data_IF_515081668873
#
_entry.id   IF_515081668873
#
_cell.length_a   1.000
_cell.length_b   1.000
_cell.length_c   1.000
_cell.angle_alpha   90.00
_cell.angle_beta   90.00
_cell.angle_gamma   90.00
#
_symmetry.space_group_name_H-M   'P 1'
#
loop_
_entity.id
_entity.type
_entity.pdbx_description
1 polymer ?
#
# COMPACT_ATOMS: atom_id res chain seq x y z
N UNK A 1 8.76 -5.78 1.28
CA UNK A 1 7.11 -5.99 2.14
C UNK A 1 6.58 -7.88 2.13
N UNK A 2 7.42 -8.42 2.12
CA UNK A 2 6.65 -10.20 2.36
C UNK A 2 5.76 -10.10 3.39
N UNK A 3 6.14 -9.98 4.67
CA UNK A 3 4.83 -9.67 5.52
C UNK A 3 3.70 -9.21 4.98
N UNK A 4 3.81 -8.20 4.39
CA UNK A 4 2.84 -7.17 4.15
C UNK A 4 1.70 -8.00 2.68
N UNK A 5 2.61 -8.90 2.00
CA UNK A 5 1.55 -10.35 1.63
C UNK A 5 1.17 -11.79 2.13
N UNK A 6 1.66 -11.71 3.60
CA UNK A 6 1.21 -12.42 4.27
C UNK A 6 -0.22 -11.73 5.22
N UNK A 7 0.08 -10.89 5.15
CA UNK A 7 -1.39 -9.86 5.68
C UNK A 7 -2.39 -9.67 4.62
N UNK A 8 -2.24 -9.81 3.32
CA UNK A 8 -3.10 -9.43 2.32
C UNK A 8 -4.00 -10.58 2.75
N UNK A 9 -5.37 -10.18 4.09
CA UNK A 9 -6.40 -11.43 4.60
C UNK A 9 -7.44 -10.67 3.50
N UNK A 10 -8.22 -11.71 2.77
CA UNK A 10 -9.48 -10.91 2.32
C UNK A 10 -10.51 -10.44 3.31
N UNK A 11 -10.55 -10.79 4.80
CA UNK A 11 -10.74 -10.25 5.92
C UNK A 11 -10.51 -8.75 6.20
N UNK A 12 -8.98 -8.40 5.77
CA UNK A 12 -8.70 -6.88 5.81
C UNK A 12 -9.83 -5.76 5.02
N UNK A 13 -9.74 -6.59 3.55
CA UNK A 13 -10.88 -6.08 2.49
C UNK A 13 -11.91 -5.40 3.64
N UNK A 14 -12.83 -5.93 4.23
CA UNK A 14 -14.41 -6.38 4.45
C UNK A 14 -14.00 -5.17 5.93
N UNK A 15 -13.14 -5.48 6.52
CA UNK A 15 -12.69 -3.78 7.37
C UNK A 15 -12.54 -2.77 6.95
N UNK A 16 -11.98 -2.66 5.56
CA UNK A 16 -11.31 -1.42 5.49
C UNK A 16 -12.45 -0.83 4.61
N UNK A 17 -13.53 -1.34 4.24
CA UNK A 17 -15.22 -1.21 4.03
C UNK A 17 -15.94 -0.84 5.63
N UNK A 18 -16.01 -1.50 6.13
CA UNK A 18 -16.70 -1.23 7.59
C UNK A 18 -16.18 -0.02 8.08
N UNK A 19 -14.89 0.41 8.19
CA UNK A 19 -14.38 1.20 9.32
C UNK A 19 -14.24 2.31 7.93
N UNK A 20 -14.06 2.01 7.00
CA UNK A 20 -14.24 3.84 6.06
C UNK A 20 -15.82 4.20 5.42
N UNK A 21 -16.85 2.91 5.30
CA UNK A 21 -18.23 3.40 5.29
C UNK A 21 -18.66 4.06 6.81
N UNK A 22 -18.29 3.73 7.97
CA UNK A 22 -19.05 4.36 9.00
C UNK A 22 -17.86 5.80 9.14
N UNK A 23 -16.74 6.02 8.69
CA UNK A 23 -16.06 6.83 9.28
C UNK A 23 -16.49 8.09 7.70
N UNK A 24 -16.77 7.14 6.81
CA UNK A 24 -17.57 8.38 5.91
C UNK A 24 -18.47 9.21 6.23
N UNK A 25 -19.44 8.51 7.02
CA UNK A 25 -20.49 8.82 7.10
C UNK A 25 -20.86 9.70 8.69
N UNK A 26 -19.87 9.36 9.55
CA UNK A 26 -20.42 9.71 10.77
C UNK A 26 -18.95 11.21 11.05
N UNK A 27 -18.05 10.63 10.35
CA UNK A 27 -16.99 11.91 10.39
C UNK A 27 -17.38 13.44 10.38
N UNK A 28 -16.43 14.30 11.15
CA UNK A 28 -16.37 15.97 11.25
C UNK A 28 -15.55 15.67 9.73
N UNK A 29 -14.76 15.37 9.07
CA UNK A 29 -13.62 15.71 8.58
C UNK A 29 -14.06 14.47 7.33
N UNK A 30 -15.10 14.24 6.66
CA UNK A 30 -15.17 13.18 5.40
C UNK A 30 -14.05 13.21 4.06
N UNK A 31 -13.45 14.45 4.11
CA UNK A 31 -12.04 14.41 3.24
C UNK A 31 -10.90 13.57 3.75
N UNK A 32 -10.85 12.92 4.86
CA UNK A 32 -9.77 12.01 5.36
C UNK A 32 -10.27 10.52 4.79
N UNK A 33 -8.94 9.76 3.98
CA UNK A 33 -9.53 8.14 4.11
C UNK A 33 -8.99 7.52 5.21
N UNK A 34 -9.58 6.34 5.50
CA UNK A 34 -9.09 5.59 6.76
C UNK A 34 -8.11 4.32 5.57
N UNK A 35 -6.87 4.07 6.38
CA UNK A 35 -6.19 3.61 5.45
C UNK A 35 -5.50 2.97 6.64
N UNK A 36 -4.42 1.61 6.76
CA UNK A 36 -3.30 1.35 7.43
C UNK A 36 -1.86 2.02 7.61
N UNK A 37 -1.53 2.69 7.85
CA UNK A 37 -0.57 3.58 8.00
C UNK A 37 0.67 2.80 8.59
N UNK A 38 2.27 3.25 7.85
CA UNK A 38 3.55 2.83 8.19
C UNK A 38 3.41 2.47 9.79
N UNK A 39 3.30 3.44 10.58
CA UNK A 39 3.44 3.48 12.18
C UNK A 39 2.17 2.78 12.79
N UNK A 40 1.37 2.31 12.34
CA UNK A 40 0.17 1.31 12.96
C UNK A 40 0.90 -0.20 12.32
N UNK A 41 1.22 -0.33 11.37
CA UNK A 41 1.72 -1.61 10.44
C UNK A 41 3.21 -2.14 11.19
N UNK A 42 4.00 -1.26 11.48
CA UNK A 42 4.99 -1.26 12.29
C UNK A 42 5.11 -1.68 14.16
N UNK A 43 4.01 -0.86 14.83
CA UNK A 43 3.49 -1.28 16.10
C UNK A 43 3.00 -3.05 15.96
N UNK A 44 2.33 -3.29 14.94
CA UNK A 44 1.61 -4.22 14.92
C UNK A 44 2.56 -5.90 14.39
N UNK A 45 3.74 -5.09 14.04
CA UNK A 45 4.72 -6.08 13.77
C UNK A 45 6.27 -5.83 14.75
N UNK A 46 5.98 -5.10 15.73
CA UNK A 46 6.90 -5.12 17.04
C UNK A 46 5.99 -6.08 18.03
N UNK A 47 4.53 -6.11 17.97
CA UNK A 47 3.74 -6.68 18.45
C UNK A 47 3.78 -8.60 18.60
N UNK A 48 3.63 -8.68 17.25
CA UNK A 48 3.79 -9.85 16.82
C UNK A 48 5.17 -10.56 16.62
N UNK A 49 6.21 -9.94 16.76
CA UNK A 49 7.67 -10.29 17.50
C UNK A 49 8.20 -11.11 18.79
N UNK A 50 7.61 -9.96 19.87
CA UNK A 50 6.88 -10.24 21.22
C UNK A 50 6.23 -11.22 21.94
N UNK A 51 4.75 -11.17 20.73
CA UNK A 51 4.21 -12.27 21.04
C UNK A 51 5.25 -13.96 20.62
N UNK A 52 5.19 -14.01 19.63
CA UNK A 52 6.02 -14.86 19.17
C UNK A 52 7.16 -15.57 20.15
N UNK A 53 8.28 -14.57 20.66
CA UNK A 53 9.09 -14.59 21.60
C UNK A 53 8.39 -15.47 22.79
N UNK A 54 7.61 -15.03 23.37
CA UNK A 54 6.80 -15.13 24.57
C UNK A 54 5.91 -16.14 24.32
N UNK A 55 5.71 -17.40 23.07
CA UNK A 55 4.76 -17.62 23.41
C UNK A 55 3.46 -17.68 23.53
N UNK A 56 2.91 -16.64 23.32
CA UNK A 56 1.53 -15.84 23.26
C UNK A 56 0.67 -15.80 21.95
N UNK A 57 -0.39 -15.89 22.42
CA UNK A 57 -1.50 -15.67 21.40
C UNK A 57 -1.53 -14.50 20.68
N UNK A 58 -1.02 -13.84 19.38
CA UNK A 58 -1.07 -12.92 18.76
C UNK A 58 -2.17 -11.88 19.12
N UNK A 59 -3.59 -12.88 18.30
CA UNK A 59 -4.68 -12.45 17.75
C UNK A 59 -5.83 -12.28 19.50
N UNK A 60 -5.06 -12.87 20.64
CA UNK A 60 -5.74 -12.15 21.40
C UNK A 60 -4.78 -10.80 22.02
N UNK A 61 -3.60 -10.78 21.75
CA UNK A 61 -3.02 -9.64 22.63
C UNK A 61 -3.34 -8.59 21.68
N UNK A 62 -3.79 -8.60 20.26
CA UNK A 62 -4.22 -7.55 19.23
C UNK A 62 -5.65 -7.25 20.06
N UNK A 63 -6.31 -7.85 20.36
CA UNK A 63 -7.99 -7.82 21.03
C UNK A 63 -7.85 -7.07 22.66
N UNK A 64 -6.89 -7.26 23.08
CA UNK A 64 -6.19 -6.44 24.34
C UNK A 64 -6.04 -4.88 24.20
N UNK A 65 -4.84 -5.21 23.68
CA UNK A 65 -4.37 -3.85 23.24
C UNK A 65 -5.44 -2.80 22.77
N UNK A 66 -6.07 -3.42 21.67
CA UNK A 66 -7.65 -2.31 20.98
C UNK A 66 -8.25 -2.24 21.99
N UNK A 67 -8.66 -2.70 22.67
CA UNK A 67 -9.54 -2.95 23.09
C UNK A 67 -9.20 -1.40 24.83
N UNK A 68 -8.14 -1.60 25.13
CA UNK A 68 -7.58 -0.79 25.82
C UNK A 68 -7.34 1.01 25.40
N UNK A 69 -6.96 0.63 24.13
CA UNK A 69 -6.78 1.88 23.12
C UNK A 69 -8.13 2.65 22.70
N UNK A 70 -9.30 1.71 22.33
CA UNK A 70 -10.66 2.37 22.18
C UNK A 70 -10.63 3.38 23.35
N UNK A 71 -10.44 2.73 24.83
CA UNK A 71 -11.09 3.21 25.91
C UNK A 71 -10.58 4.31 25.97
N UNK A 72 -9.26 4.14 26.13
CA UNK A 72 -8.18 5.55 26.22
C UNK A 72 -8.71 6.49 25.21
N UNK A 73 -8.54 6.18 23.57
CA UNK A 73 -8.94 7.53 22.83
C UNK A 73 -10.88 8.04 23.23
N UNK A 74 -11.50 7.38 23.92
CA UNK A 74 -12.54 8.20 24.11
C UNK A 74 -12.61 9.01 25.91
N UNK A 75 -11.64 8.41 26.67
CA UNK A 75 -11.08 9.31 27.38
C UNK A 75 -10.25 10.68 27.14
N UNK A 76 -9.25 10.23 26.52
CA UNK A 76 -8.65 11.82 25.25
C UNK A 76 -9.97 12.29 25.17
N UNK A 77 -10.94 11.79 24.42
CA UNK A 77 -12.20 12.65 23.95
C UNK A 77 -12.50 13.95 24.85
N UNK A 78 -13.33 13.37 25.96
CA UNK A 78 -13.15 13.04 27.36
C UNK A 78 -12.55 14.98 27.84
N UNK A 79 -11.37 14.43 27.54
CA UNK A 79 -10.19 15.54 28.28
C UNK A 79 -10.32 16.66 27.12
N UNK A 80 -10.74 16.88 26.54
CA UNK A 80 -10.17 17.74 25.28
C UNK A 80 -8.88 17.43 24.83
N UNK A 81 -7.90 16.22 24.68
CA UNK A 81 -6.68 16.11 24.12
C UNK A 81 -6.68 16.66 22.60
N UNK A 82 -7.70 17.25 22.30
CA UNK A 82 -8.04 17.61 20.74
C UNK A 82 -7.58 19.10 20.70
N UNK A 83 -7.52 19.70 21.80
CA UNK A 83 -6.76 20.95 22.27
C UNK A 83 -5.40 21.08 21.69
N UNK A 84 -4.67 20.12 22.35
CA UNK A 84 -3.32 20.09 21.36
C UNK A 84 -2.67 20.09 20.30
N UNK A 85 -3.85 19.86 19.50
CA UNK A 85 -3.88 20.76 17.86
C UNK A 85 -3.55 22.34 17.69
N UNK A 86 -4.16 23.07 18.54
CA UNK A 86 -3.65 24.36 18.97
C UNK A 86 -2.16 24.72 18.57
N UNK A 87 -1.86 23.32 19.37
CA UNK A 87 0.14 24.06 19.31
C UNK A 87 0.71 23.26 17.82
N UNK A 88 -0.10 22.54 16.87
CA UNK A 88 0.64 22.08 15.58
C UNK A 88 0.84 23.36 15.21
N UNK A 89 2.10 23.87 14.62
CA UNK A 89 2.24 25.27 14.04
C UNK A 89 2.39 24.75 12.48
N UNK A 90 1.87 26.09 11.42
CA UNK A 90 2.43 25.59 10.22
C UNK A 90 3.54 24.67 9.55
N UNK A 91 4.99 25.33 10.29
CA UNK A 91 6.09 24.51 10.28
C UNK A 91 6.14 23.08 10.37
N UNK A 92 5.37 22.56 11.80
CA UNK A 92 5.35 21.48 11.81
C UNK A 92 4.25 20.37 10.91
N UNK A 93 3.52 20.89 10.52
CA UNK A 93 2.65 20.48 9.20
C UNK A 93 3.48 20.21 7.94
N UNK A 94 3.90 21.16 7.78
CA UNK A 94 4.77 21.01 6.36
C UNK A 94 6.05 20.05 6.43
N UNK A 95 6.58 20.45 7.78
CA UNK A 95 7.81 19.18 8.05
C UNK A 95 7.09 17.98 8.34
N UNK A 96 6.02 17.71 8.68
CA UNK A 96 5.72 16.43 8.50
C UNK A 96 5.16 15.92 7.17
N UNK A 97 4.45 16.46 6.54
CA UNK A 97 3.67 16.18 5.02
C UNK A 97 5.10 16.32 3.88
N UNK A 98 6.13 16.88 4.31
CA UNK A 98 7.76 16.63 3.14
C UNK A 98 8.20 15.33 3.77
N UNK A 99 8.22 14.99 5.16
CA UNK A 99 8.71 13.51 5.58
C UNK A 99 7.90 12.71 5.20
N UNK A 100 6.57 12.47 4.97
CA UNK A 100 5.90 11.40 4.72
C UNK A 100 6.28 11.54 3.45
N UNK A 101 6.36 12.56 2.23
CA UNK A 101 6.02 13.05 0.99
C UNK A 101 7.39 11.98 0.12
N UNK A 102 8.40 12.11 1.30
CA UNK A 102 10.05 11.48 1.30
C UNK A 102 10.05 10.04 1.20
N UNK A 103 9.32 10.11 2.26
CA UNK A 103 8.93 8.39 2.63
C UNK A 103 8.21 7.34 0.92
N UNK A 104 7.63 8.18 1.13
CA UNK A 104 6.90 7.76 -0.30
C UNK A 104 7.58 7.69 -1.50
N UNK A 105 8.49 8.35 -1.48
CA UNK A 105 9.52 8.66 -2.67
C UNK A 105 10.56 7.81 -2.47
N UNK A 106 11.34 7.27 -1.16
CA UNK A 106 11.87 6.25 -0.81
C UNK A 106 11.61 4.96 -1.05
N UNK A 107 10.14 5.07 -0.47
CA UNK A 107 9.70 3.37 -0.98
C UNK A 107 9.14 2.90 -2.43
N UNK A 108 9.18 3.85 -3.07
CA UNK A 108 8.63 3.72 -4.33
C UNK A 108 9.72 2.94 -5.20
N UNK A 109 11.20 3.77 -4.76
CA UNK A 109 12.18 3.40 -5.26
C UNK A 109 13.02 1.85 -5.21
N UNK A 110 12.59 1.64 -3.52
CA UNK A 110 13.25 0.61 -2.96
C UNK A 110 12.41 -0.54 -3.53
N UNK A 111 11.36 -0.81 -3.59
CA UNK A 111 9.76 -1.69 -3.92
C UNK A 111 10.77 -1.84 -5.52
N UNK A 112 10.86 -0.99 -6.22
CA UNK A 112 11.51 -1.21 -7.39
C UNK A 112 12.63 -2.08 -7.87
N UNK A 113 13.42 -1.94 -6.50
CA UNK A 113 14.50 -2.53 -6.58
C UNK A 113 14.51 -3.90 -5.78
N UNK A 114 13.50 -4.25 -5.29
CA UNK A 114 13.19 -5.17 -5.06
C UNK A 114 12.73 -6.13 -6.03
N UNK A 115 12.18 -5.85 -7.16
CA UNK A 115 11.79 -6.62 -8.17
C UNK A 115 13.13 -7.18 -9.05
N UNK A 116 14.34 -6.22 -8.79
CA UNK A 116 15.34 -6.41 -9.40
C UNK A 116 15.98 -7.56 -8.43
N UNK A 117 16.09 -7.68 -7.15
CA UNK A 117 16.89 -9.14 -6.71
C UNK A 117 15.92 -10.29 -6.80
N UNK A 118 14.34 -10.13 -7.55
CA UNK A 118 13.39 -11.33 -7.77
C UNK A 118 13.46 -11.31 -9.21
N UNK A 119 14.20 -10.57 -9.85
CA UNK A 119 14.56 -10.64 -11.56
C UNK A 119 16.23 -10.45 -11.88
N UNK A 120 17.04 -10.68 -11.52
CA UNK A 120 18.32 -10.00 -11.67
C UNK A 120 18.46 -9.92 -13.03
N UNK A 121 19.31 -8.90 -13.80
CA UNK A 121 20.01 -8.41 -14.89
C UNK A 121 21.15 -9.03 -14.73
N UNK A 122 21.15 -10.10 -16.45
CA UNK A 122 22.70 -10.75 -15.90
C UNK A 122 23.10 -10.64 -17.50
N UNK A 123 24.68 -10.28 -17.16
CA UNK A 123 25.29 -9.05 -17.93
C UNK A 123 25.84 -9.96 -19.54
N UNK A 124 26.07 -11.45 -19.09
CA UNK A 124 27.09 -12.37 -19.83
C UNK A 124 25.80 -13.88 -19.93
N UNK A 125 24.87 -13.63 -21.33
CA UNK A 125 23.75 -14.83 -21.40
C UNK A 125 24.53 -15.64 -21.73
N UNK A 126 25.81 -15.84 -22.01
CA UNK A 126 26.01 -17.26 -22.02
C UNK A 126 26.99 -18.07 -20.49
N UNK A 127 27.04 -17.35 -19.53
CA UNK A 127 26.79 -18.25 -18.20
C UNK A 127 25.70 -18.86 -17.72
N UNK A 128 24.26 -18.23 -18.36
CA UNK A 128 22.82 -19.41 -18.48
C UNK A 128 23.38 -20.05 -18.84
N UNK A 129 23.79 -20.01 -19.74
CA UNK A 129 23.71 -21.46 -21.03
C UNK A 129 24.09 -22.14 -20.41
N UNK A 130 25.69 -22.19 -19.96
CA UNK A 130 26.55 -22.97 -19.60
C UNK A 130 25.92 -23.16 -18.02
N UNK A 131 24.99 -23.23 -17.18
CA UNK A 131 24.42 -23.78 -16.05
C UNK A 131 22.80 -23.65 -16.02
N UNK A 132 22.33 -25.10 -16.71
CA UNK A 132 21.28 -25.27 -17.11
C UNK A 132 20.54 -26.02 -15.78
N UNK A 133 18.78 -25.54 -15.95
CA UNK A 133 18.17 -25.97 -14.55
C UNK A 133 18.03 -27.31 -14.42
N UNK A 134 18.92 -28.13 -13.29
CA UNK A 134 18.56 -28.69 -12.83
C UNK A 134 18.17 -29.57 -11.56
N UNK A 135 17.60 -30.18 -11.35
CA UNK A 135 16.67 -30.91 -10.15
C UNK A 135 17.50 -31.93 -9.75
N UNK A 136 18.21 -31.93 -8.10
CA UNK A 136 18.85 -32.52 -7.36
C UNK A 136 17.74 -33.59 -6.47
N UNK A 137 18.00 -34.89 -6.19
CA UNK A 137 17.13 -35.51 -5.23
C UNK A 137 18.54 -35.78 -4.53
N UNK A 138 18.45 -35.54 -3.04
CA UNK A 138 19.72 -36.36 -2.21
C UNK A 138 18.61 -37.01 -1.50
N UNK A 139 19.22 -38.43 -1.93
CA UNK A 139 19.30 -39.57 -1.68
C UNK A 139 20.39 -39.98 -0.94
N UNK A 140 20.29 -40.49 0.50
CA UNK A 140 21.78 -41.14 0.91
C UNK A 140 22.07 -42.18 0.21
N UNK A 141 23.00 -42.21 -0.37
CA UNK A 141 24.07 -42.95 -0.96
C UNK A 141 24.13 -43.06 -2.74
N UNK A 142 25.47 -42.40 -3.09
CA UNK A 142 26.57 -42.48 -4.42
C UNK A 142 25.49 -41.89 -5.03
N UNK A 143 26.02 -41.11 -6.34
CA UNK A 143 26.17 -40.24 -7.33
C UNK A 143 26.76 -41.13 -7.82
N UNK A 144 25.47 -41.38 -9.15
CA UNK A 144 26.18 -42.02 -10.38
C UNK A 144 25.25 -40.99 -12.06
N UNK A 145 25.94 -40.92 -12.91
CA UNK A 145 25.65 -40.17 -14.13
C UNK A 145 25.67 -40.87 -15.31
N UNK A 146 24.10 -40.86 -15.52
CA UNK A 146 24.04 -41.55 -16.85
C UNK A 146 23.01 -40.60 -17.75
N UNK A 147 23.61 -40.39 -19.34
CA UNK A 147 22.81 -39.84 -20.51
C UNK A 147 21.42 -40.76 -20.72
N UNK A 148 20.61 -39.50 -21.45
CA UNK A 148 19.46 -39.71 -21.92
C UNK A 148 18.93 -40.57 -22.87
N UNK A 149 18.14 -42.12 -22.95
CA UNK A 149 17.62 -42.48 -23.79
C UNK A 149 16.30 -42.91 -24.29
N UNK A 150 15.34 -42.38 -24.25
CA UNK A 150 13.68 -42.91 -24.33
C UNK A 150 13.23 -43.91 -23.60
N UNK A 151 12.01 -44.30 -22.90
CA UNK A 151 11.00 -44.87 -22.30
C UNK A 151 9.44 -44.48 -22.89
N UNK A 152 9.03 -45.84 -23.22
CA UNK A 152 7.81 -46.30 -22.00
C UNK A 152 7.61 -47.48 -21.88
N UNK A 153 6.88 -47.86 -20.89
CA UNK A 153 6.85 -48.16 -19.82
C UNK A 153 6.76 -49.56 -19.06
N UNK A 154 6.66 -49.67 -17.91
CA UNK A 154 6.41 -50.75 -16.86
C UNK A 154 7.81 -51.02 -16.49
N UNK A 155 7.56 -51.74 -15.18
CA UNK A 155 8.52 -52.18 -13.63
C UNK A 155 10.27 -51.61 -13.29
N UNK A 156 9.98 -51.52 -12.26
CA UNK A 156 11.02 -51.48 -11.37
C UNK A 156 11.86 -50.45 -11.71
N UNK A 157 11.68 -49.05 -10.90
CA UNK A 157 12.82 -47.84 -10.95
C UNK A 157 13.26 -47.44 -9.53
N UNK A 158 14.19 -47.95 -9.19
CA UNK A 158 14.95 -47.47 -8.47
C UNK A 158 16.39 -47.71 -9.23
N UNK A 159 16.95 -45.98 -8.74
CA UNK A 159 17.75 -45.71 -9.28
C UNK A 159 17.58 -43.76 -10.03
N UNK A 160 18.34 -43.00 -9.37
CA UNK A 160 18.26 -41.19 -9.86
C UNK A 160 17.70 -40.81 -10.83
N UNK A 161 16.78 -40.35 -10.74
CA UNK A 161 16.58 -39.49 -12.50
C UNK A 161 17.24 -38.38 -12.31
N UNK A 162 17.80 -37.95 -13.22
CA UNK A 162 18.19 -36.66 -13.90
C UNK A 162 17.45 -36.60 -14.96
N UNK A 163 17.11 -35.65 -14.72
CA UNK A 163 15.66 -34.46 -15.85
C UNK A 163 16.39 -33.59 -16.02
N UNK A 164 16.94 -33.73 -17.86
CA UNK A 164 17.84 -32.65 -18.09
C UNK A 164 17.16 -31.00 -18.51
N UNK A 165 15.55 -31.72 -18.62
CA UNK A 165 15.02 -29.85 -18.80
C UNK A 165 13.80 -30.00 -18.38
N UNK A 166 14.11 -28.67 -17.12
CA UNK A 166 12.80 -28.37 -16.10
C UNK A 166 12.20 -27.50 -16.78
N UNK A 167 10.93 -27.55 -17.30
CA UNK A 167 10.39 -26.67 -18.07
C UNK A 167 9.26 -26.04 -16.52
N UNK A 168 8.67 -24.92 -16.11
CA UNK A 168 7.99 -24.35 -15.08
C UNK A 168 7.36 -25.22 -14.28
N UNK A 169 6.95 -26.31 -15.07
CA UNK A 169 5.72 -26.93 -14.40
C UNK A 169 6.81 -28.63 -13.83
N UNK A 170 7.79 -28.54 -14.41
CA UNK A 170 8.98 -29.51 -14.19
C UNK A 170 9.70 -29.44 -12.66
N UNK A 171 10.11 -28.15 -12.33
CA UNK A 171 10.53 -27.44 -11.30
C UNK A 171 9.67 -27.35 -10.33
N UNK A 172 8.07 -27.49 -10.62
CA UNK A 172 7.61 -27.26 -9.34
C UNK A 172 7.03 -28.71 -8.83
N UNK A 173 6.96 -29.39 -9.68
CA UNK A 173 7.32 -30.88 -9.09
C UNK A 173 8.56 -31.59 -8.81
N UNK A 174 9.43 -31.32 -9.01
CA UNK A 174 11.08 -31.56 -8.09
C UNK A 174 10.86 -30.89 -6.61
N UNK A 175 10.32 -29.67 -6.21
CA UNK A 175 9.78 -28.99 -5.16
C UNK A 175 8.83 -29.90 -4.21
N UNK A 176 7.83 -30.11 -4.92
CA UNK A 176 7.27 -31.03 -4.62
C UNK A 176 7.20 -32.72 -3.60
N UNK A 177 8.22 -33.20 -4.85
CA UNK A 177 8.96 -34.84 -4.65
C UNK A 177 10.40 -34.34 -3.39
N UNK A 178 10.79 -32.72 -3.15
CA UNK A 178 11.60 -33.16 -2.23
C UNK A 178 13.11 -32.50 -2.63
N UNK A 179 13.18 -32.47 -3.67
CA UNK A 179 14.26 -32.18 -4.62
C UNK A 179 15.13 -30.69 -4.46
N UNK A 180 15.87 -30.48 -4.72
CA UNK A 180 16.76 -29.15 -4.41
C UNK A 180 16.96 -28.91 -6.24
N UNK A 181 16.64 -27.56 -6.44
CA UNK A 181 16.65 -27.17 -7.92
C UNK A 181 17.68 -25.88 -7.98
N UNK A 182 19.15 -26.39 -8.63
CA UNK A 182 20.19 -25.70 -9.36
C UNK A 182 20.56 -25.57 -10.43
N UNK A 183 21.06 -24.24 -10.47
CA UNK A 183 21.31 -23.83 -11.70
C UNK A 183 20.89 -22.54 -12.04
N UNK A 184 21.23 -21.37 -12.53
CA UNK A 184 20.92 -19.89 -13.01
C UNK A 184 19.72 -19.70 -14.26
N UNK A 185 19.97 -21.15 -15.14
CA UNK A 185 18.85 -20.83 -15.87
C UNK A 185 17.55 -20.94 -14.66
N UNK A 186 17.12 -21.51 -14.34
CA UNK A 186 15.65 -21.95 -13.26
C UNK A 186 15.56 -20.57 -12.84
N UNK A 187 16.37 -19.37 -12.49
CA UNK A 187 15.48 -18.34 -11.87
C UNK A 187 15.63 -17.22 -13.00
N UNK A 188 16.09 -16.93 -13.98
CA UNK A 188 16.50 -15.58 -14.96
C UNK A 188 15.05 -16.19 -15.86
N UNK A 189 14.34 -15.18 -15.41
CA UNK A 189 13.45 -14.41 -16.44
C UNK A 189 14.16 -13.22 -17.19
N UNK A 190 13.66 -13.28 -18.73
CA UNK A 190 14.83 -12.39 -19.55
C UNK A 190 13.53 -11.31 -19.67
N UNK A 191 14.48 -9.57 -19.73
CA UNK A 191 14.04 -8.76 -20.25
C UNK A 191 12.67 -7.80 -18.65
N UNK A 192 12.44 -8.76 -17.91
CA UNK A 192 11.35 -8.07 -16.53
C UNK A 192 11.50 -7.48 -15.99
N UNK A 193 12.95 -7.06 -15.44
CA UNK A 193 13.51 -5.96 -15.24
C UNK A 193 13.67 -5.04 -15.46
N UNK A 194 14.01 -4.78 -16.77
CA UNK A 194 14.22 -3.72 -17.64
C UNK A 194 13.49 -2.90 -18.02
N UNK A 195 12.08 -3.55 -18.06
CA UNK A 195 10.59 -3.44 -18.88
C UNK A 195 9.98 -3.04 -17.80
N UNK A 196 10.22 -3.42 -16.65
CA UNK A 196 9.56 -3.30 -14.95
C UNK A 196 10.16 -1.84 -15.07
N UNK A 197 11.22 -1.00 -15.30
CA UNK A 197 12.02 0.33 -14.94
C UNK A 197 11.22 1.03 -16.07
N UNK A 198 10.78 0.74 -17.23
CA UNK A 198 10.26 1.38 -18.37
C UNK A 198 9.17 1.61 -17.70
N UNK A 199 8.33 0.94 -17.69
CA UNK A 199 6.70 0.99 -16.90
C UNK A 199 6.69 2.13 -15.91
N UNK A 200 7.58 1.53 -15.29
CA UNK A 200 7.70 3.09 -13.64
C UNK A 200 8.06 3.97 -13.82
N UNK A 201 8.58 4.53 -14.78
CA UNK A 201 9.34 5.93 -15.33
C UNK A 201 8.29 6.21 -16.27
N UNK A 202 7.71 5.59 -17.62
CA UNK A 202 6.76 5.82 -18.22
C UNK A 202 5.37 6.27 -17.77
N UNK A 203 5.09 5.93 -16.42
CA UNK A 203 3.85 5.48 -15.98
C UNK A 203 4.07 7.13 -15.13
N UNK A 204 5.09 7.46 -14.71
CA UNK A 204 5.35 8.55 -13.87
C UNK A 204 5.31 10.13 -14.88
N UNK A 205 5.96 10.16 -15.80
CA UNK A 205 6.09 10.74 -17.01
C UNK A 205 4.59 11.22 -17.60
N UNK A 206 3.59 10.10 -17.96
CA UNK A 206 2.53 9.91 -18.14
C UNK A 206 2.02 11.00 -17.66
N UNK A 207 1.46 10.55 -16.18
CA UNK A 207 0.33 11.05 -15.40
C UNK A 207 1.17 12.85 -15.61
N UNK A 208 2.48 12.94 -15.12
CA UNK A 208 3.00 14.06 -14.73
C UNK A 208 3.11 15.00 -15.90
N UNK A 209 2.98 14.75 -17.44
CA UNK A 209 2.60 15.44 -18.31
C UNK A 209 1.19 15.48 -18.90
N UNK A 210 0.22 14.55 -18.44
CA UNK A 210 -1.38 14.45 -18.76
C UNK A 210 -1.61 15.95 -17.25
N UNK A 211 -0.95 16.11 -16.38
CA UNK A 211 -0.96 17.17 -14.90
C UNK A 211 -0.48 18.20 -15.65
N UNK A 212 0.70 18.63 -16.27
CA UNK A 212 1.47 19.63 -16.78
C UNK A 212 0.57 20.50 -18.20
N UNK A 213 -0.34 19.35 -19.13
CA UNK A 213 -1.08 19.66 -19.66
C UNK A 213 -2.59 20.83 -19.38
N UNK A 214 -3.11 20.58 -18.09
CA UNK A 214 -3.50 21.40 -17.41
C UNK A 214 -3.40 22.93 -17.86
N UNK A 215 -2.18 23.18 -18.06
CA UNK A 215 -1.71 24.85 -18.26
C UNK A 215 -1.09 25.04 -19.65
N UNK A 216 -1.41 24.01 -20.51
CA UNK A 216 -1.31 23.84 -21.81
C UNK A 216 -2.42 24.90 -22.83
N UNK A 217 -1.95 25.49 -23.29
CA UNK A 217 -3.10 26.33 -24.98
C UNK A 217 -3.23 25.43 -25.88
N UNK A 218 -2.83 24.22 -26.14
CA UNK A 218 -3.39 23.32 -27.46
C UNK A 218 -4.90 23.34 -27.31
N UNK A 219 -5.56 23.32 -26.28
CA UNK A 219 -6.78 22.34 -26.49
C UNK A 219 -8.09 23.60 -25.83
N UNK A 220 -9.13 22.96 -25.65
CA UNK A 220 -10.44 23.65 -25.03
C UNK A 220 -10.26 23.30 -23.43
N UNK A 221 -10.50 24.43 -22.84
CA UNK A 221 -10.38 24.44 -21.50
C UNK A 221 -11.03 23.44 -20.94
N UNK A 222 -12.48 22.75 -21.18
CA UNK A 222 -13.01 21.62 -20.53
C UNK A 222 -12.49 20.32 -21.10
N UNK A 223 -11.53 20.02 -21.91
CA UNK A 223 -11.31 18.90 -22.48
C UNK A 223 -9.70 18.68 -21.57
N UNK A 224 -8.78 20.02 -21.25
CA UNK A 224 -8.09 20.40 -20.62
C UNK A 224 -7.93 19.94 -19.41
N UNK A 225 -8.87 20.18 -18.34
CA UNK A 225 -9.28 20.14 -17.28
C UNK A 225 -9.95 18.76 -16.77
N UNK A 226 -10.80 18.10 -17.78
CA UNK A 226 -11.12 16.22 -17.63
C UNK A 226 -9.82 15.83 -18.40
N UNK A 227 -8.88 15.71 -19.10
CA UNK A 227 -8.30 15.00 -19.52
C UNK A 227 -6.75 15.27 -17.97
N UNK A 228 -6.49 16.38 -17.26
CA UNK A 228 -5.85 16.57 -16.27
C UNK A 228 -6.14 15.48 -14.84
N UNK A 229 -7.67 15.69 -14.69
CA UNK A 229 -8.33 15.05 -13.64
C UNK A 229 -8.13 13.80 -13.90
N UNK A 230 -8.42 13.16 -14.97
CA UNK A 230 -8.13 11.76 -14.98
C UNK A 230 -6.79 11.25 -15.32
N UNK A 231 -5.71 11.90 -15.25
CA UNK A 231 -4.24 11.92 -15.38
C UNK A 231 -3.31 10.20 -14.65
N UNK A 232 -4.12 9.80 -13.61
CA UNK A 232 -3.29 8.74 -12.98
C UNK A 232 -3.97 7.47 -13.77
N UNK A 233 -5.49 7.23 -14.10
CA UNK A 233 -6.41 6.32 -14.33
C UNK A 233 -6.17 5.90 -16.31
N UNK A 234 -5.83 7.26 -16.62
CA UNK A 234 -5.54 7.02 -18.28
C UNK A 234 -3.78 6.82 -18.16
N UNK A 235 -2.95 6.98 -17.28
CA UNK A 235 -1.61 6.56 -17.60
C UNK A 235 -1.79 4.99 -16.82
N UNK A 236 -2.18 4.28 -15.85
CA UNK A 236 -2.26 2.97 -15.55
C UNK A 236 -2.95 2.19 -16.52
N UNK A 237 -4.16 2.49 -17.34
CA UNK A 237 -4.50 1.86 -18.58
C UNK A 237 -3.54 2.34 -19.78
N UNK A 238 -2.69 2.85 -19.79
CA UNK A 238 -2.30 2.87 -21.05
C UNK A 238 -1.11 2.61 -20.68
N UNK A 239 -0.36 2.02 -19.75
CA UNK A 239 0.56 1.28 -19.20
C UNK A 239 0.45 -0.27 -18.92
N UNK A 240 -0.96 -0.49 -18.51
CA UNK A 240 -1.25 -2.08 -18.34
C UNK A 240 -1.36 -2.38 -19.63
N UNK A 241 -2.01 -1.59 -20.85
CA UNK A 241 -1.92 -2.07 -22.03
C UNK A 241 -0.94 -2.41 -23.12
N UNK A 242 0.31 -1.52 -22.51
CA UNK A 242 1.66 -1.69 -22.90
C UNK A 242 1.81 -2.87 -22.66
N UNK A 243 1.70 -3.31 -21.42
CA UNK A 243 2.73 -4.75 -20.72
C UNK A 243 1.51 -6.28 -21.59
N UNK A 244 0.49 -5.75 -21.57
CA UNK A 244 -0.17 -6.69 -22.67
C UNK A 244 0.31 -6.68 -23.91
N UNK A 245 0.73 -5.58 -24.70
CA UNK A 245 1.27 -5.39 -25.87
C UNK A 245 2.58 -6.67 -26.43
N UNK A 246 3.50 -6.21 -25.14
CA UNK A 246 4.99 -6.80 -25.20
C UNK A 246 4.78 -8.11 -24.52
N UNK A 247 3.71 -8.55 -24.16
CA UNK A 247 3.69 -9.85 -23.40
C UNK A 247 4.70 -10.62 -22.55
N UNK A 248 5.47 -9.47 -21.27
CA UNK A 248 6.66 -9.91 -20.65
C UNK A 248 5.53 -10.39 -19.38
N UNK A 249 5.95 -11.19 -18.59
CA UNK A 249 5.75 -11.75 -17.22
C UNK A 249 6.26 -10.88 -16.10
N UNK A 250 6.07 -9.55 -16.32
CA UNK A 250 6.02 -8.78 -15.03
C UNK A 250 5.06 -8.82 -13.88
N UNK A 251 5.76 -8.86 -12.61
CA UNK A 251 4.66 -9.02 -11.63
C UNK A 251 3.83 -8.24 -11.50
N UNK A 252 2.51 -9.23 -11.49
CA UNK A 252 0.79 -8.39 -11.77
C UNK A 252 0.88 -7.93 -9.88
N UNK A 253 -0.81 -7.75 -9.79
CA UNK A 253 -1.05 -7.38 -8.36
C UNK A 253 -1.93 -8.73 -8.02
N UNK A 254 -1.16 -9.39 -6.90
CA UNK A 254 -1.81 -10.27 -6.24
C UNK A 254 -2.63 -10.11 -5.21
N UNK A 255 -4.16 -10.35 -5.79
CA UNK A 255 -5.43 -10.07 -4.65
C UNK A 255 -5.92 -11.74 -4.48
N UNK A 256 -5.82 -12.15 -3.03
CA UNK A 256 -6.56 -13.31 -2.75
C UNK A 256 -8.39 -13.65 -3.63
N UNK A 257 -8.16 -14.69 -4.19
CA UNK A 257 -9.22 -15.04 -5.03
C UNK A 257 -10.69 -15.26 -3.82
N UNK A 258 -10.33 -15.95 -2.40
CA UNK A 258 -11.20 -16.08 -1.54
C UNK A 258 -11.35 -15.25 -0.48
N UNK A 259 -12.28 -15.61 0.16
CA UNK A 259 -12.58 -14.71 1.56
C UNK A 259 -12.30 -15.96 2.63
N UNK A 260 -11.38 -16.55 2.57
CA UNK A 260 -11.10 -17.77 3.84
C UNK A 260 -10.09 -16.55 4.98
N UNK A 261 -10.30 -17.29 6.18
CA UNK A 261 -9.68 -16.84 7.02
C UNK A 261 -8.28 -17.43 6.93
N UNK A 262 -7.35 -16.65 7.42
CA UNK A 262 -5.68 -17.49 7.15
C UNK A 262 -5.56 -18.87 8.00
N UNK A 263 -6.57 -18.94 9.07
CA UNK A 263 -6.96 -20.36 10.10
C UNK A 263 -8.36 -20.32 9.99
N UNK A 264 -8.67 -21.55 9.74
CA UNK A 264 -10.41 -22.02 10.43
C UNK A 264 -10.43 -21.57 11.79
N UNK A 265 -10.99 -20.77 12.08
CA UNK A 265 -11.52 -20.01 12.81
C UNK A 265 -12.83 -19.59 12.84
N UNK A 266 -13.50 -18.87 14.35
CA UNK A 266 -14.56 -17.98 14.57
C UNK A 266 -14.40 -16.64 14.10
N UNK A 267 -15.24 -15.65 13.74
CA UNK A 267 -15.33 -14.28 13.43
C UNK A 267 -14.89 -13.66 14.45
N UNK A 268 -15.39 -13.87 15.73
CA UNK A 268 -15.45 -13.14 17.06
C UNK A 268 -14.54 -14.04 17.77
N UNK A 269 -13.60 -13.04 18.12
CA UNK A 269 -12.43 -13.52 19.44
C UNK A 269 -13.19 -13.07 20.34
N UNK A 270 -13.42 -14.48 21.31
CA UNK A 270 -13.73 -14.36 22.96
C UNK A 270 -12.41 -13.64 23.51
N UNK A 271 -12.70 -12.46 24.31
CA UNK A 271 -12.19 -12.05 25.42
C UNK A 271 -11.67 -12.83 26.77
N UNK A 272 -12.30 -13.64 26.41
CA UNK A 272 -12.07 -14.73 27.91
C UNK A 272 -11.38 -15.63 28.15
N UNK A 273 -10.59 -16.19 26.64
CA UNK A 273 -9.70 -16.95 26.55
C UNK A 273 -8.07 -16.97 26.72
N UNK A 274 -7.74 -15.86 27.78
CA UNK A 274 -6.98 -15.46 28.13
C UNK A 274 -6.12 -16.47 29.06
N UNK A 275 -5.12 -16.41 29.01
CA UNK A 275 -4.17 -17.25 29.58
C UNK A 275 -3.02 -16.69 29.52
N UNK A 276 -2.28 -16.19 30.33
CA UNK A 276 -2.92 -15.68 31.68
C UNK A 276 -3.60 -14.49 32.38
N UNK A 277 -4.00 -14.25 32.88
CA UNK A 277 -5.22 -12.93 33.29
C UNK A 277 -4.57 -11.59 33.64
N UNK A 278 -3.37 -11.97 34.01
CA UNK A 278 -2.23 -10.38 33.71
C UNK A 278 -2.10 -10.04 32.80
N UNK A 279 -1.99 -11.04 31.41
CA UNK A 279 -1.80 -10.35 30.18
C UNK A 279 -2.84 -9.01 30.28
N UNK A 280 -3.59 -9.33 30.36
CA UNK A 280 -4.88 -8.57 29.45
C UNK A 280 -4.63 -6.95 30.76
N UNK A 281 -4.24 -6.76 31.35
CA UNK A 281 -3.77 -5.72 32.49
C UNK A 281 -2.77 -5.21 31.95
N UNK A 282 -1.37 -5.99 31.36
CA UNK A 282 -0.05 -5.80 30.92
C UNK A 282 -0.24 -5.04 29.29
N UNK A 283 -1.32 -5.64 29.13
CA UNK A 283 -1.93 -5.13 27.43
C UNK A 283 -1.90 -3.48 27.75
N UNK A 284 -2.01 -2.48 28.51
CA UNK A 284 -2.33 -1.27 28.87
C UNK A 284 -1.50 -0.43 28.55
N UNK A 285 -0.21 -0.72 29.27
CA UNK A 285 1.43 0.15 28.29
C UNK A 285 1.15 -0.17 27.02
N UNK A 286 1.40 -1.08 26.19
CA UNK A 286 1.29 -0.82 24.50
C UNK A 286 0.10 -0.15 23.88
N UNK A 287 -1.27 0.20 24.74
CA UNK A 287 -2.32 0.14 24.19
C UNK A 287 -2.73 1.60 24.48
N UNK A 288 -1.39 2.21 25.69
CA UNK A 288 -1.11 3.50 25.76
C UNK A 288 -0.69 4.30 24.70
N UNK A 289 0.61 3.96 24.48
CA UNK A 289 1.83 4.16 23.36
C UNK A 289 0.83 4.04 22.12
N UNK A 290 0.51 3.24 21.89
CA UNK A 290 -0.46 3.21 20.51
C UNK A 290 -2.00 4.23 20.63
N UNK A 291 -2.46 4.72 21.51
CA UNK A 291 -3.44 5.57 21.50
C UNK A 291 -3.06 6.87 21.50
N UNK A 292 -1.91 7.26 21.81
CA UNK A 292 -0.66 8.88 21.28
C UNK A 292 -0.42 8.18 20.27
N UNK A 293 -0.26 7.40 19.63
CA UNK A 293 -0.02 7.27 17.72
C UNK A 293 -1.18 7.13 17.20
N UNK A 294 -2.31 6.98 17.49
CA UNK A 294 -3.50 7.05 16.70
C UNK A 294 -3.60 8.89 16.88
N UNK A 295 -4.06 9.35 18.35
CA UNK A 295 -4.09 10.55 18.43
C UNK A 295 -3.23 11.42 17.63
N UNK A 296 -1.73 11.23 17.15
CA UNK A 296 -1.04 12.35 16.67
C UNK A 296 -1.14 11.91 15.03
N UNK A 297 -1.04 10.48 14.76
CA UNK A 297 -1.76 10.46 13.51
C UNK A 297 -2.93 11.28 12.69
N UNK A 298 -4.21 11.22 13.58
CA UNK A 298 -5.52 11.78 13.26
C UNK A 298 -5.60 12.95 13.23
N UNK A 299 -4.91 13.83 14.14
CA UNK A 299 -5.22 15.07 14.20
C UNK A 299 -4.12 15.72 13.02
N UNK A 300 -2.74 15.05 13.46
CA UNK A 300 -1.97 15.47 12.10
C UNK A 300 -2.92 15.55 10.44
N UNK A 301 -3.00 14.69 9.82
CA UNK A 301 -4.06 14.21 9.34
C UNK A 301 -4.74 15.80 8.88
N UNK A 302 -5.86 15.73 9.98
CA UNK A 302 -6.99 16.32 10.00
C UNK A 302 -6.51 17.74 9.95
N UNK A 303 -5.52 18.67 10.23
CA UNK A 303 -4.79 19.49 10.75
C UNK A 303 -4.65 20.49 9.03
N UNK A 304 -3.57 19.24 8.51
CA UNK A 304 -3.02 19.36 7.05
C UNK A 304 -4.39 19.69 6.34
N UNK A 305 -5.64 18.78 5.88
CA UNK A 305 -6.33 18.96 5.05
C UNK A 305 -6.99 20.35 5.43
N UNK A 306 -7.31 20.85 6.75
CA UNK A 306 -8.14 21.71 6.65
C UNK A 306 -7.13 23.11 6.96
N UNK A 307 -6.47 23.33 6.58
CA UNK A 307 -5.44 24.48 6.30
C UNK A 307 -6.28 25.68 6.10
N UNK A 308 -5.87 26.70 6.09
CA UNK A 308 -7.09 27.67 5.53
C UNK A 308 -6.64 28.55 4.39
N UNK A 309 -5.25 27.96 3.71
CA UNK A 309 -5.53 27.63 2.36
C UNK A 309 -6.20 27.00 1.39
N UNK A 310 -7.01 25.97 1.99
CA UNK A 310 -7.70 24.91 1.44
C UNK A 310 -9.31 25.75 1.25
N UNK A 311 -9.37 26.65 1.73
CA UNK A 311 -10.57 27.89 1.50
C UNK A 311 -11.96 26.75 1.71
N UNK A 312 -11.95 25.80 2.25
CA UNK A 312 -12.87 25.07 3.30
C UNK A 312 -14.14 25.96 3.56
N UNK A 313 -15.45 25.48 3.23
CA UNK A 313 -16.55 26.32 3.76
C UNK A 313 -17.60 25.84 5.28
N UNK A 314 -17.44 24.74 5.03
CA UNK A 314 -17.89 23.68 6.67
C UNK A 314 -16.80 23.79 7.80
N UNK A 315 -17.16 23.84 8.96
CA UNK A 315 -16.46 24.06 9.78
C UNK A 315 -16.08 22.28 9.68
N UNK A 316 -15.05 22.08 10.75
CA UNK A 316 -14.34 20.96 11.31
C UNK A 316 -14.53 20.16 12.83
N UNK A 317 -14.70 18.78 12.44
CA UNK A 317 -14.60 17.98 13.93
C UNK A 317 -13.68 17.51 14.54
N UNK A 318 -12.71 18.05 15.18
CA UNK A 318 -11.46 16.86 15.55
C UNK A 318 -11.83 15.83 16.46
N UNK A 319 -13.21 15.83 17.50
CA UNK A 319 -13.43 15.32 18.60
C UNK A 319 -14.43 14.36 18.28
N UNK A 320 -15.15 14.63 17.32
CA UNK A 320 -16.04 13.48 16.51
C UNK A 320 -15.12 12.62 16.00
N UNK A 321 -14.00 13.55 14.84
CA UNK A 321 -13.52 12.36 14.08
C UNK A 321 -12.75 11.64 15.43
N UNK A 322 -11.91 11.49 15.79
CA UNK A 322 -11.20 10.89 17.19
C UNK A 322 -12.24 9.90 17.89
N UNK A 323 -13.92 10.34 18.12
CA UNK A 323 -14.92 9.78 18.88
C UNK A 323 -15.29 8.29 17.83
N UNK A 324 -15.31 8.75 16.75
CA UNK A 324 -15.48 7.72 15.49
C UNK A 324 -14.52 6.33 15.15
N UNK A 325 -13.31 6.77 15.63
CA UNK A 325 -12.04 6.23 15.27
C UNK A 325 -12.22 4.79 16.65
N UNK A 326 -12.40 5.85 17.92
CA UNK A 326 -12.21 4.74 19.36
C UNK A 326 -13.63 3.75 19.12
N UNK A 327 -14.68 4.18 18.55
CA UNK A 327 -15.44 3.15 18.00
C UNK A 327 -15.20 2.07 17.47
N UNK A 328 -14.44 2.64 15.74
CA UNK A 328 -14.19 1.75 15.07
C UNK A 328 -12.81 0.81 16.10
N UNK A 329 -12.15 1.09 16.90
CA UNK A 329 -11.01 0.52 17.42
C UNK A 329 -11.69 -0.57 18.34
N UNK A 330 -12.76 -0.47 18.98
CA UNK A 330 -13.84 -1.59 19.53
C UNK A 330 -13.89 -2.30 18.58
N UNK A 331 -14.84 -2.19 17.49
CA UNK A 331 -15.27 -3.33 16.90
C UNK A 331 -14.11 -3.85 15.42
N UNK A 332 -13.14 -3.65 15.73
CA UNK A 332 -11.97 -3.98 15.09
C UNK A 332 -11.18 -5.14 15.64
N UNK A 333 -11.14 -4.71 17.01
CA UNK A 333 -10.73 -5.26 18.03
C UNK A 333 -11.31 -6.55 18.53
N UNK A 334 -12.80 -6.44 18.67
CA UNK A 334 -13.43 -7.88 18.49
C UNK A 334 -13.37 -8.85 17.61
N UNK A 335 -13.21 -8.48 16.32
CA UNK A 335 -12.60 -9.28 14.75
C UNK A 335 -11.38 -9.53 14.97
N UNK A 336 -10.23 -8.99 15.74
CA UNK A 336 -9.02 -9.40 15.90
C UNK A 336 -8.46 -8.93 14.12
N UNK A 337 -8.64 -7.72 13.66
CA UNK A 337 -8.62 -7.14 12.30
C UNK A 337 -7.54 -6.14 12.64
N UNK A 338 -6.41 -5.71 11.64
CA UNK A 338 -5.84 -4.83 11.76
C UNK A 338 -6.63 -3.30 12.03
N UNK A 339 -5.74 -2.28 12.37
CA UNK A 339 -6.16 -0.81 12.75
C UNK A 339 -6.25 0.17 11.44
N UNK A 340 -7.05 0.94 11.50
CA UNK A 340 -6.90 1.94 10.54
C UNK A 340 -7.29 3.25 10.82
N UNK A 341 -6.16 3.86 10.59
CA UNK A 341 -6.46 5.69 10.77
C UNK A 341 -6.35 6.31 9.33
N UNK A 342 -6.42 7.45 9.16
CA UNK A 342 -6.31 8.28 8.46
C UNK A 342 -4.81 8.65 7.90
N UNK A 343 -4.58 8.30 6.77
CA UNK A 343 -3.70 8.53 5.78
C UNK A 343 -3.47 9.56 4.95
N UNK A 344 -2.85 10.24 4.99
CA UNK A 344 -2.00 11.58 4.95
C UNK A 344 -2.05 11.73 3.92
N UNK A 345 -1.01 10.94 2.83
CA UNK A 345 -1.00 11.07 1.39
C UNK A 345 -2.27 11.05 0.73
N UNK A 346 -2.65 9.99 1.14
CA UNK A 346 -4.29 9.45 0.33
C UNK A 346 -5.20 10.20 0.43
N UNK A 347 -5.43 11.39 1.32
CA UNK A 347 -6.59 11.86 2.00
C UNK A 347 -5.70 13.63 1.36
N UNK A 348 -4.77 14.25 1.30
CA UNK A 348 -4.44 14.78 -0.02
C UNK A 348 -4.22 14.41 -1.01
N UNK A 349 -4.38 13.81 -1.65
CA UNK A 349 -4.68 12.97 -3.02
C UNK A 349 -6.18 13.16 -3.35
N UNK A 350 -6.65 12.76 -2.34
CA UNK A 350 -8.25 13.14 -2.32
C UNK A 350 -8.46 14.27 -2.68
N UNK A 351 -8.11 15.09 -1.53
CA UNK A 351 -8.54 16.60 -1.75
C UNK A 351 -8.06 17.18 -2.93
N UNK A 352 -6.80 17.18 -3.91
CA UNK A 352 -6.49 17.44 -4.77
C UNK A 352 -7.19 17.09 -6.05
N UNK A 353 -7.59 16.31 -6.00
CA UNK A 353 -9.34 15.68 -6.96
C UNK A 353 -10.10 16.54 -6.92
N UNK A 354 -10.05 17.30 -6.16
CA UNK A 354 -11.58 17.98 -5.52
C UNK A 354 -11.71 19.29 -5.71
N UNK A 355 -9.72 19.91 -6.07
CA UNK A 355 -9.46 20.99 -6.12
C UNK A 355 -10.35 21.81 -7.07
N UNK A 356 -11.06 23.14 -7.08
CA UNK A 356 -11.98 23.87 -8.25
C UNK A 356 -10.70 25.10 -8.27
N UNK A 357 -10.87 25.14 -9.58
CA UNK A 357 -9.96 26.12 -10.27
C UNK A 357 -11.45 27.46 -11.49
N UNK A 358 -10.92 28.49 -11.05
CA UNK A 358 -11.61 29.50 -11.39
C UNK A 358 -12.03 29.60 -13.14
N UNK A 359 -12.95 29.39 -13.45
CA UNK A 359 -13.36 28.75 -15.17
C UNK A 359 -13.31 30.11 -16.13
N UNK A 360 -13.46 31.71 -15.56
CA UNK A 360 -13.49 32.97 -16.17
C UNK A 360 -11.98 33.42 -15.68
N UNK A 361 -10.92 33.33 -16.53
CA UNK A 361 -10.00 34.76 -16.70
C UNK A 361 -10.15 35.18 -18.25
N UNK A 362 -9.73 36.69 -17.64
CA UNK A 362 -9.50 37.23 -18.74
C UNK A 362 -8.27 36.65 -19.27
N UNK A 363 -8.30 36.82 -20.86
CA UNK A 363 -7.15 35.99 -21.60
C UNK A 363 -5.68 36.94 -21.23
N UNK A 364 -4.89 35.70 -20.46
CA UNK A 364 -3.92 35.99 -20.08
C UNK A 364 -3.77 35.91 -18.19
N UNK A 365 -4.38 35.80 -17.56
CA UNK A 365 -4.63 35.69 -16.11
C UNK A 365 -4.49 34.14 -15.98
N UNK A 366 -3.51 33.93 -14.72
CA UNK A 366 -3.67 32.48 -14.05
C UNK A 366 -4.79 31.83 -13.56
N UNK A 367 -4.83 30.49 -13.36
CA UNK A 367 -6.38 30.54 -12.69
C UNK A 367 -6.18 30.34 -11.42
N UNK A 368 -7.15 31.12 -10.65
CA UNK A 368 -7.11 31.33 -9.43
C UNK A 368 -8.04 30.00 -8.93
N UNK A 369 -7.61 29.81 -7.76
CA UNK A 369 -8.23 28.83 -6.54
C UNK A 369 -9.00 29.60 -6.47
N UNK A 370 -10.05 29.12 -6.09
CA UNK A 370 -11.67 29.23 -5.86
C UNK A 370 -11.71 28.54 -3.93
N UNK A 371 -11.70 27.18 -4.36
CA UNK A 371 -11.74 26.41 -3.19
C UNK A 371 -11.86 24.87 -3.44
N UNK A 372 -12.42 24.14 -2.17
CA UNK A 372 -12.54 22.74 -2.50
C UNK A 372 -14.08 22.09 -2.98
N UNK A 373 -14.22 21.05 -3.44
CA UNK A 373 -15.31 20.46 -3.06
C UNK A 373 -15.51 19.64 -2.30
N UNK A 374 -16.28 20.08 -0.99
CA UNK A 374 -16.83 19.12 0.34
C UNK A 374 -17.51 18.31 0.12
N UNK A 375 -17.24 16.90 -0.17
CA UNK A 375 -18.34 15.96 -0.50
C UNK A 375 -17.91 14.42 0.59
N UNK A 376 -18.74 13.81 1.03
CA UNK A 376 -19.44 12.38 1.58
C UNK A 376 -18.67 11.49 0.73
N UNK A 377 -19.87 11.53 -0.45
CA UNK A 377 -19.97 10.80 -1.16
C UNK A 377 -18.54 9.82 -1.84
N UNK A 378 -17.81 11.12 -2.03
CA UNK A 378 -16.28 10.17 -2.84
C UNK A 378 -15.46 9.37 -2.09
N UNK A 379 -15.38 9.94 -1.02
CA UNK A 379 -14.95 8.85 0.43
C UNK A 379 -15.92 7.46 0.71
N UNK A 380 -17.17 7.81 0.45
CA UNK A 380 -18.08 6.33 0.73
C UNK A 380 -17.87 5.60 -0.74
N UNK A 381 -18.01 6.27 -1.80
CA UNK A 381 -17.68 5.31 -3.11
C UNK A 381 -16.41 4.35 -2.94
N UNK A 382 -15.41 5.49 -2.99
CA UNK A 382 -14.09 4.81 -2.64
C UNK A 382 -13.90 3.70 -1.58
N UNK A 383 -14.65 3.48 -0.53
CA UNK A 383 -14.56 2.30 0.25
C UNK A 383 -15.67 1.35 -0.21
N UNK A 384 -16.55 1.41 -0.79
CA UNK A 384 -17.55 0.76 -1.58
C UNK A 384 -16.62 0.00 -2.29
N UNK A 385 -16.21 0.89 -3.37
CA UNK A 385 -15.22 -0.11 -4.56
C UNK A 385 -14.12 -0.87 -4.21
N UNK A 386 -13.86 -0.25 -2.95
CA UNK A 386 -12.35 -1.20 -2.40
C UNK A 386 -13.31 -2.79 -1.84
N UNK A 387 -14.00 -2.59 -1.42
CA UNK A 387 -14.89 -3.79 -1.02
C UNK A 387 -15.78 -4.54 -2.49
N UNK A 388 -16.26 -3.97 -3.45
CA UNK A 388 -16.31 -4.69 -4.67
C UNK A 388 -15.40 -4.85 -5.18
N UNK A 389 -14.05 -4.76 -4.85
CA UNK A 389 -12.76 -5.17 -5.93
C UNK A 389 -12.79 -6.56 -5.66
N UNK A 390 -13.10 -7.41 -4.88
CA UNK A 390 -12.93 -8.60 -4.60
C UNK A 390 -13.50 -9.46 -5.62
N UNK A 391 -14.97 -8.93 -6.34
CA UNK A 391 -15.25 -9.41 -7.35
C UNK A 391 -14.56 -9.04 -8.79
N UNK A 392 -14.26 -7.74 -8.60
CA UNK A 392 -13.07 -7.53 -9.60
C UNK A 392 -11.81 -7.84 -9.97
N UNK A 393 -11.83 -9.12 -9.06
CA UNK A 393 -9.90 -9.69 -8.76
C UNK A 393 -9.40 -10.22 -10.20
N UNK A 394 -10.67 -10.45 -11.15
CA UNK A 394 -9.63 -10.60 -12.62
C UNK A 394 -9.25 -9.39 -13.30
N UNK A 395 -9.67 -8.55 -13.20
CA UNK A 395 -9.38 -7.16 -13.95
C UNK A 395 -8.13 -6.69 -12.72
N UNK A 396 -8.32 -7.11 -12.03
CA UNK A 396 -6.80 -6.29 -10.63
C UNK A 396 -5.74 -7.32 -10.88
N UNK A 397 -5.97 -8.51 -11.24
CA UNK A 397 -4.72 -9.34 -11.51
C UNK A 397 -3.98 -8.88 -13.16
N UNK A 398 -4.55 -8.09 -13.50
CA UNK A 398 -4.13 -7.51 -14.92
C UNK A 398 -3.23 -6.02 -14.55
N UNK A 399 -3.11 -5.28 -14.01
CA UNK A 399 -2.82 -4.64 -13.48
C UNK A 399 -0.75 -4.96 -13.05
N UNK A 400 0.10 -4.42 -13.94
CA UNK A 400 1.57 -4.93 -13.52
C UNK A 400 1.72 -3.91 -12.18
N UNK A 401 2.57 -4.76 -11.43
CA UNK A 401 3.02 -3.63 -10.11
C UNK A 401 4.09 -2.62 -10.15
N UNK A 402 5.07 -2.23 -11.25
CA UNK A 402 5.48 -1.34 -11.84
C UNK A 402 4.77 -0.05 -11.74
N UNK A 403 3.89 -0.48 -12.76
CA UNK A 403 2.75 0.74 -12.98
C UNK A 403 2.25 1.31 -11.69
N UNK A 404 2.20 0.80 -10.82
CA UNK A 404 1.33 1.27 -9.99
C UNK A 404 2.78 2.09 -8.85
N UNK A 405 3.59 1.44 -8.67
CA UNK A 405 4.69 1.80 -8.53
C UNK A 405 5.12 3.45 -8.74
N UNK A 406 4.71 3.55 -9.75
CA UNK A 406 5.12 4.71 -10.81
C UNK A 406 3.97 5.48 -10.43
N UNK A 407 2.92 5.33 -10.19
CA UNK A 407 1.29 6.03 -9.40
C UNK A 407 2.01 6.64 -7.83
N UNK A 408 3.14 5.89 -7.64
CA UNK A 408 3.30 6.06 -5.62
C UNK A 408 4.48 7.55 -6.42
N UNK A 409 5.40 6.96 -6.78
CA UNK A 409 6.40 8.31 -7.44
C UNK A 409 5.40 9.44 -7.62
N UNK A 410 4.54 9.48 -8.58
CA UNK A 410 3.71 10.58 -9.07
C UNK A 410 3.05 11.54 -7.52
N UNK A 411 2.36 10.57 -6.94
CA UNK A 411 1.81 11.03 -5.97
C UNK A 411 2.79 11.65 -4.48
N UNK A 412 3.84 11.09 -4.76
CA UNK A 412 5.04 11.66 -3.81
C UNK A 412 5.46 12.89 -4.05
N UNK A 413 5.84 13.13 -5.83
CA UNK A 413 6.28 14.06 -6.32
C UNK A 413 5.36 15.07 -6.13
N UNK A 414 3.95 15.02 -6.50
CA UNK A 414 2.88 16.40 -6.28
C UNK A 414 2.85 16.73 -5.01
N UNK A 415 2.83 15.84 -3.96
CA UNK A 415 2.62 16.23 -2.66
C UNK A 415 3.64 17.03 -2.58
N UNK A 416 4.98 16.86 -2.62
CA UNK A 416 5.97 17.94 -2.83
C UNK A 416 5.94 19.48 -2.62
N UNK A 417 5.27 19.46 -4.29
CA UNK A 417 4.84 20.78 -5.07
C UNK A 417 3.41 21.78 -4.05
N UNK A 418 2.89 21.22 -3.32
CA UNK A 418 2.07 22.12 -2.71
C UNK A 418 2.33 22.71 -1.41
N UNK A 419 3.91 22.31 -0.95
CA UNK A 419 4.25 22.60 0.21
C UNK A 419 5.53 23.94 0.40
N UNK A 420 5.43 24.93 1.26
CA UNK A 420 6.34 25.95 1.24
C UNK A 420 8.01 25.81 1.45
N UNK A 421 8.22 24.52 1.72
CA UNK A 421 9.24 23.76 1.74
C UNK A 421 10.75 24.26 0.42
N UNK A 422 9.54 24.46 -0.61
CA UNK A 422 10.51 25.27 -1.74
C UNK A 422 11.39 26.17 -1.05
N UNK A 423 10.86 26.82 -0.60
CA UNK A 423 11.96 27.80 0.10
C UNK A 423 13.50 27.12 0.53
N UNK A 424 13.85 25.72 0.69
CA UNK A 424 15.16 24.72 0.62
C UNK A 424 15.48 24.65 -0.65
N UNK A 425 14.59 24.47 -1.60
CA UNK A 425 15.17 24.52 -3.13
C UNK A 425 15.14 25.69 -3.62
N UNK A 426 14.23 26.75 -3.48
CA UNK A 426 14.96 28.05 -3.44
C UNK A 426 16.30 28.75 -2.97
N UNK A 427 16.71 28.30 -1.96
CA UNK A 427 18.10 28.56 -1.05
C UNK A 427 19.11 27.82 -2.28
N UNK A 428 18.89 27.20 -3.25
CA UNK A 428 19.71 26.80 -4.40
C UNK A 428 19.35 27.41 -5.57
N UNK A 429 18.83 28.43 -5.98
CA UNK A 429 18.17 29.15 -6.94
C UNK A 429 19.03 30.78 -6.53
N UNK A 430 19.73 31.25 -7.19
CA UNK A 430 20.88 32.55 -7.23
C UNK A 430 19.43 33.58 -7.11
N UNK A 431 19.98 34.37 -6.30
CA UNK A 431 19.00 35.88 -5.73
C UNK A 431 18.54 36.49 -6.75
N UNK A 432 18.46 35.92 -7.84
CA UNK A 432 18.09 36.33 -9.05
C UNK A 432 16.74 36.93 -9.42
N UNK A 433 16.22 36.27 -8.78
CA UNK A 433 14.39 35.54 -8.83
C UNK A 433 13.80 35.70 -7.60
#
# INVERSE_FOLDING_TARGET
MEKLKELNNPLDNICIILCGVIYALFSGQPLCVLSATGPCLVFEVIMDVLCRKQGFDFLLIRLWVGLWTGLMLIIFVAIDASAFVAFITRFTEEAFATLISLIFLVKAVEELMEISYDSPVVTSVQNIFTSPCYCKFYSNDSVTLHEPYLLPPSTLANSSREVPHCTTRCCLACLFDGGVIEGMQCFYKPDVFMFSIILFFATFFIAFGLKLFRHSSFFSSKVRHVVADFNVTIAILLMTAAKWAVGTDVPCLEVPDKLNPTRERDWILNPLDVKPWWMALACFLPACFFSILILMDQNITSVIINRPENKLKKGYGYHLDLAVIAVLMFVCSIFGIPFYVAATVISLMHVESLRIMSETTAPGDAPQFLGLKEQRFTALVAHLLIGLSVFLTPFMKLIPMPVLLGVFLYMGIVSLSGQQVDFVFCFRLDNEY
#
